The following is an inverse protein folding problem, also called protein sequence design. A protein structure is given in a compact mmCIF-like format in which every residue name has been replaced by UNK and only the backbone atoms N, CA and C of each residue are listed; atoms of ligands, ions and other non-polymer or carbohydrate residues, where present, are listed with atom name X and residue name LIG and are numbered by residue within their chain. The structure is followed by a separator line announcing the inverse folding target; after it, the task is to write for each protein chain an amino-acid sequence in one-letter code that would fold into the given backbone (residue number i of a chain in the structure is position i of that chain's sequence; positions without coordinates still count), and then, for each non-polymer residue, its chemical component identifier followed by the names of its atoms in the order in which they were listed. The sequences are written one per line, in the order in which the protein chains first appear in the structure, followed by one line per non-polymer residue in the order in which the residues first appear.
data_IF_557721325279
#
_entry.id   IF_557721325279
#
_cell.length_a   1.000
_cell.length_b   1.000
_cell.length_c   1.000
_cell.angle_alpha   90.00
_cell.angle_beta   90.00
_cell.angle_gamma   90.00
#
_symmetry.space_group_name_H-M   'P 1'
#
loop_
_entity.id
_entity.type
_entity.pdbx_description
1 polymer ?
#
# COMPACT_ATOMS: atom_id res chain seq x y z
N UNK A 1 0.60 -8.16 -5.66
CA UNK A 1 0.10 -8.37 -6.85
C UNK A 1 -1.55 -8.08 -6.97
N UNK A 2 -1.49 -7.56 -7.58
CA UNK A 2 -2.61 -6.70 -8.02
C UNK A 2 -3.47 -7.07 -9.13
N UNK A 3 -4.54 -8.13 -9.51
CA UNK A 3 -5.12 -8.16 -10.53
C UNK A 3 -4.35 -9.52 -11.07
N UNK A 4 -3.64 -10.44 -10.82
CA UNK A 4 -3.19 -11.69 -11.04
C UNK A 4 -3.85 -12.80 -10.72
N UNK A 5 -3.63 -13.99 -11.31
CA UNK A 5 -4.28 -15.36 -10.99
C UNK A 5 -3.51 -15.87 -10.44
N UNK A 6 -4.46 -16.31 -9.15
CA UNK A 6 -3.72 -17.30 -8.06
C UNK A 6 -3.85 -18.01 -7.53
N UNK A 7 -3.54 -19.04 -7.09
CA UNK A 7 -4.14 -20.45 -6.65
C UNK A 7 -4.25 -20.22 -4.82
N UNK A 8 -5.52 -20.52 -4.10
CA UNK A 8 -5.67 -19.83 -3.01
C UNK A 8 -5.45 -21.26 -2.14
N UNK A 9 -4.56 -22.40 -2.65
CA UNK A 9 -4.09 -23.42 -2.20
C UNK A 9 -2.75 -23.45 -2.04
N UNK A 10 -1.96 -24.08 -1.21
CA UNK A 10 -0.35 -24.89 -1.16
C UNK A 10 0.25 -25.26 -2.41
N UNK A 11 1.13 -25.22 -2.18
CA UNK A 11 2.10 -25.91 -3.80
C UNK A 11 1.78 -27.01 -3.42
N UNK A 12 2.02 -27.65 -1.96
CA UNK A 12 1.83 -28.94 -1.78
C UNK A 12 0.39 -30.25 -1.96
N UNK A 13 -0.37 -29.04 -1.65
CA UNK A 13 -1.46 -29.67 -2.27
C UNK A 13 -2.03 -30.32 -4.07
N UNK A 14 -2.67 -31.45 -3.91
CA UNK A 14 -2.88 -32.00 -5.31
C UNK A 14 -4.29 -30.87 -6.20
N UNK A 15 -4.39 -30.16 -5.82
CA UNK A 15 -5.10 -28.93 -6.15
C UNK A 15 -4.33 -27.80 -6.96
N UNK A 16 -3.51 -27.71 -6.56
CA UNK A 16 -2.31 -26.83 -6.72
C UNK A 16 -2.17 -27.38 -8.61
N UNK A 17 -2.74 -26.31 -9.45
CA UNK A 17 -2.41 -25.71 -11.15
C UNK A 17 -0.62 -25.05 -10.79
N UNK A 18 0.32 -25.66 -11.39
CA UNK A 18 1.60 -24.79 -11.81
C UNK A 18 1.87 -23.75 -12.16
N UNK A 19 0.68 -23.93 -13.47
CA UNK A 19 1.01 -22.63 -13.97
C UNK A 19 0.59 -21.23 -13.58
N UNK A 20 0.01 -21.54 -11.79
CA UNK A 20 -0.09 -19.98 -11.64
C UNK A 20 0.24 -20.09 -9.97
N UNK A 21 0.87 -18.80 -9.73
CA UNK A 21 1.65 -19.06 -8.20
C UNK A 21 0.72 -19.26 -6.88
N UNK A 22 1.21 -19.67 -5.94
CA UNK A 22 0.65 -19.95 -4.80
C UNK A 22 -0.14 -18.57 -4.48
N UNK A 23 -1.27 -18.71 -3.43
CA UNK A 23 -1.50 -16.84 -2.74
C UNK A 23 -0.33 -16.79 -1.41
N UNK A 24 0.42 -17.94 -1.17
CA UNK A 24 0.66 -17.91 -0.08
C UNK A 24 2.15 -17.66 -0.18
N UNK A 25 2.52 -17.58 -1.33
CA UNK A 25 3.96 -17.15 -2.34
C UNK A 25 4.30 -15.58 -2.08
N UNK A 26 3.06 -14.91 -1.27
CA UNK A 26 2.78 -13.88 -1.35
C UNK A 26 2.52 -13.30 0.26
N UNK A 27 3.02 -14.33 1.01
CA UNK A 27 2.58 -14.15 2.30
C UNK A 27 1.15 -13.87 2.66
N UNK A 28 0.21 -14.61 2.10
CA UNK A 28 -0.72 -14.69 2.70
C UNK A 28 -1.13 -15.27 3.97
N UNK A 29 -1.40 -14.27 4.93
CA UNK A 29 -1.88 -15.23 6.44
C UNK A 29 -0.75 -14.39 7.43
N UNK A 30 0.00 -13.36 6.44
CA UNK A 30 0.58 -12.63 7.49
C UNK A 30 -0.01 -11.17 7.43
N UNK A 31 0.67 -10.30 8.74
CA UNK A 31 0.00 -9.06 8.83
C UNK A 31 0.54 -8.28 7.93
N UNK A 32 1.50 -8.14 7.44
CA UNK A 32 2.38 -6.93 6.33
C UNK A 32 2.56 -7.72 4.72
N UNK A 33 1.62 -9.24 4.52
CA UNK A 33 2.04 -9.86 3.18
C UNK A 33 0.23 -9.36 2.62
N UNK A 34 0.33 -10.41 1.52
CA UNK A 34 -1.10 -10.16 0.58
C UNK A 34 -2.08 -10.21 1.50
N UNK A 35 -3.37 -9.41 1.46
CA UNK A 35 -4.71 -9.48 2.32
C UNK A 35 -4.28 -9.27 3.47
N UNK A 36 -3.28 -8.27 4.29
CA UNK A 36 -2.80 -8.36 5.40
C UNK A 36 -3.73 -7.17 6.08
N UNK A 37 -4.17 -6.66 7.33
CA UNK A 37 -4.09 -5.66 8.20
C UNK A 37 -5.03 -4.30 7.26
N UNK A 38 -4.17 -4.02 6.24
CA UNK A 38 -4.34 -2.76 5.42
C UNK A 38 -4.89 -2.93 3.86
N UNK A 39 -5.02 -4.43 3.75
CA UNK A 39 -5.25 -4.91 2.36
C UNK A 39 -6.44 -4.85 2.15
N UNK A 40 -7.06 -3.74 1.46
CA UNK A 40 -8.73 -4.06 1.01
C UNK A 40 -9.06 -4.87 -0.21
N UNK A 41 -8.08 -5.31 -0.58
CA UNK A 41 -8.49 -6.12 -1.73
C UNK A 41 -9.45 -7.59 -1.80
N UNK A 42 -10.09 -8.00 -2.75
CA UNK A 42 -10.92 -8.75 -2.86
C UNK A 42 -10.55 -9.72 -3.75
N UNK A 43 -10.49 -11.23 -3.83
CA UNK A 43 -10.37 -12.69 -4.57
C UNK A 43 -12.08 -12.74 -5.49
N UNK A 44 -11.68 -12.64 -6.63
CA UNK A 44 -12.61 -13.37 -7.87
C UNK A 44 -12.58 -14.31 -8.19
N UNK A 45 -13.43 -15.23 -8.40
CA UNK A 45 -13.35 -16.58 -8.74
C UNK A 45 -12.72 -16.44 -10.11
N UNK A 46 -11.89 -17.18 -10.55
CA UNK A 46 -11.34 -17.55 -12.38
C UNK A 46 -11.58 -18.68 -12.76
N UNK A 47 -12.23 -18.79 -13.63
CA UNK A 47 -12.28 -20.37 -14.89
C UNK A 47 -11.54 -20.05 -15.88
N UNK A 48 -10.82 -21.48 -16.02
CA UNK A 48 -9.70 -20.89 -17.19
C UNK A 48 -10.56 -20.80 -18.34
N UNK A 49 -10.29 -20.38 -19.36
CA UNK A 49 -10.81 -20.96 -20.77
C UNK A 49 -12.11 -19.74 -20.80
N UNK A 50 -12.66 -19.86 -19.89
CA UNK A 50 -13.90 -19.09 -19.78
C UNK A 50 -13.78 -17.16 -19.52
N UNK A 51 -13.25 -17.22 -18.22
CA UNK A 51 -12.92 -16.02 -17.67
C UNK A 51 -11.75 -15.14 -18.41
N UNK A 52 -12.06 -13.69 -18.35
CA UNK A 52 -11.11 -13.26 -18.94
C UNK A 52 -10.52 -11.86 -17.85
N UNK A 53 -9.42 -11.62 -17.72
CA UNK A 53 -9.41 -10.68 -16.63
C UNK A 53 -9.04 -9.11 -17.48
N UNK A 54 -10.14 -8.17 -16.71
CA UNK A 54 -9.98 -7.02 -17.67
C UNK A 54 -9.69 -6.09 -16.72
N UNK A 55 -9.15 -6.60 -15.81
CA UNK A 55 -9.03 -5.28 -14.91
C UNK A 55 -7.25 -4.63 -15.25
N UNK A 56 -7.15 -3.60 -15.29
CA UNK A 56 -5.77 -2.57 -15.70
C UNK A 56 -4.70 -2.95 -14.99
N UNK A 57 -3.85 -3.77 -15.80
CA UNK A 57 -2.42 -3.78 -15.17
C UNK A 57 -1.61 -2.99 -15.07
N UNK A 58 -0.87 -3.06 -13.77
CA UNK A 58 0.65 -1.89 -13.92
C UNK A 58 2.11 -2.46 -13.82
N UNK A 59 2.54 -1.36 -14.47
CA UNK A 59 3.93 -2.02 -14.27
C UNK A 59 4.42 -1.88 -13.08
N UNK A 60 5.12 -3.11 -12.58
CA UNK A 60 5.55 -3.19 -10.83
C UNK A 60 6.83 -2.49 -10.65
N UNK A 61 7.33 -1.75 -11.53
CA UNK A 61 8.65 -1.04 -11.39
C UNK A 61 7.86 0.84 -11.49
N UNK A 62 7.20 0.43 -12.52
CA UNK A 62 6.24 2.26 -12.68
C UNK A 62 5.93 2.38 -10.99
N UNK A 63 5.03 1.15 -10.45
CA UNK A 63 4.19 1.22 -9.61
C UNK A 63 5.08 1.56 -8.34
N UNK A 64 6.62 0.64 -7.87
CA UNK A 64 7.45 0.90 -6.55
C UNK A 64 7.68 2.77 -7.00
N UNK A 65 8.50 3.14 -7.93
CA UNK A 65 8.79 4.22 -8.77
C UNK A 65 7.76 5.31 -8.13
N UNK A 66 6.57 5.35 -8.44
CA UNK A 66 5.33 6.11 -7.73
C UNK A 66 5.60 6.33 -6.10
N UNK A 67 5.34 5.19 -5.88
CA UNK A 67 5.43 4.89 -4.27
C UNK A 67 6.47 5.52 -3.57
N UNK A 68 7.33 5.78 -4.17
CA UNK A 68 8.45 6.16 -3.51
C UNK A 68 8.42 7.48 -3.85
N UNK A 69 7.83 8.28 -4.28
CA UNK A 69 7.40 9.56 -4.84
C UNK A 69 6.06 10.12 -3.99
N UNK A 70 4.91 9.32 -3.67
CA UNK A 70 4.17 9.37 -2.87
C UNK A 70 4.51 9.58 -1.56
N UNK A 71 5.53 8.50 -1.14
CA UNK A 71 6.16 8.14 0.25
C UNK A 71 6.51 9.64 0.56
N UNK A 72 7.26 10.20 0.31
CA UNK A 72 8.07 11.62 -0.06
C UNK A 72 7.43 12.74 -0.24
N UNK A 73 6.19 12.98 -0.69
CA UNK A 73 5.12 14.03 -0.40
C UNK A 73 4.47 13.85 0.57
N UNK A 74 4.28 12.78 1.21
CA UNK A 74 2.99 11.96 2.37
C UNK A 74 3.95 12.70 3.72
N UNK A 75 5.50 12.28 3.97
CA UNK A 75 6.31 12.93 4.56
C UNK A 75 6.32 14.00 4.97
N UNK A 76 6.82 15.14 3.48
CA UNK A 76 6.43 16.96 3.50
C UNK A 76 5.32 16.89 4.22
N UNK A 77 4.28 16.47 3.73
CA UNK A 77 2.83 17.06 3.89
C UNK A 77 2.29 16.75 5.68
N UNK A 78 2.92 15.48 6.21
CA UNK A 78 2.98 14.80 7.49
C UNK A 78 3.91 16.14 8.21
N UNK A 79 5.16 16.54 8.14
CA UNK A 79 5.97 18.05 8.54
C UNK A 79 5.36 18.66 8.54
N UNK A 80 4.60 19.60 7.59
CA UNK A 80 4.00 20.68 7.23
C UNK A 80 2.84 21.10 8.45
N UNK A 81 1.87 19.62 8.44
CA UNK A 81 1.04 19.78 9.67
C UNK A 81 1.32 19.91 10.72
N UNK A 82 2.59 19.28 11.21
CA UNK A 82 3.30 19.14 12.61
C UNK A 82 3.90 20.43 12.86
N UNK A 83 4.29 21.43 11.95
CA UNK A 83 4.68 22.57 12.14
C UNK A 83 3.50 23.77 12.38
N UNK A 84 2.55 23.61 11.62
CA UNK A 84 0.92 24.31 11.99
C UNK A 84 1.17 24.27 13.24
N UNK A 85 1.22 22.89 13.64
CA UNK A 85 0.34 22.65 14.94
C UNK A 85 1.11 23.35 16.06
N UNK A 86 2.45 23.61 16.46
CA UNK A 86 3.83 23.73 16.91
C UNK A 86 3.49 24.85 16.51
N UNK A 87 3.10 25.77 15.96
CA UNK A 87 3.01 27.09 15.48
C UNK A 87 2.17 27.85 15.83
N UNK A 88 0.74 27.07 15.84
CA UNK A 88 -0.80 27.42 16.39
C UNK A 88 -0.72 27.01 17.80
N UNK A 89 0.74 26.27 18.81
CA UNK A 89 0.86 26.07 20.11
C UNK A 89 1.63 27.52 20.54
N UNK A 90 2.33 27.31 19.86
CA UNK A 90 3.30 28.58 20.03
C UNK A 90 2.63 30.58 20.30
N UNK A 91 1.77 30.23 19.29
CA UNK A 91 0.75 31.58 19.33
C UNK A 91 -0.39 31.48 20.78
N UNK A 92 -0.76 30.40 20.83
CA UNK A 92 -1.63 30.18 22.28
C UNK A 92 -0.86 29.96 23.39
N UNK A 93 0.35 29.86 23.22
CA UNK A 93 1.39 30.19 24.44
C UNK A 93 2.18 31.27 24.77
N UNK A 94 1.92 32.43 23.59
CA UNK A 94 2.49 33.79 23.58
C UNK A 94 4.01 33.56 23.52
N UNK A 95 4.29 32.06 23.41
CA UNK A 95 6.00 32.02 22.45
C UNK A 95 6.32 33.00 21.84
N UNK A 96 6.67 33.82 21.24
CA UNK A 96 7.51 34.61 20.49
C UNK A 96 8.56 34.29 19.97
N UNK A 97 9.25 33.42 20.58
CA UNK A 97 10.72 33.29 19.87
C UNK A 97 10.07 32.09 19.13
N UNK A 98 9.05 30.90 19.60
CA UNK A 98 9.11 29.91 18.70
C UNK A 98 8.28 30.46 17.17
N UNK A 99 7.30 31.19 17.76
CA UNK A 99 6.32 32.13 16.67
C UNK A 99 6.92 32.37 15.68
N UNK A 100 8.21 33.15 15.56
CA UNK A 100 8.93 34.18 14.71
C UNK A 100 10.04 32.87 14.47
N UNK A 101 10.61 31.66 14.47
CA UNK A 101 11.36 30.66 14.10
C UNK A 101 10.68 29.60 13.63
N UNK A 102 8.79 29.53 13.46
CA UNK A 102 8.09 28.96 12.64
C UNK A 102 7.92 29.18 11.52
N UNK A 103 7.33 30.74 11.48
CA UNK A 103 6.97 31.43 10.68
C UNK A 103 8.15 31.52 9.41
N UNK A 104 8.97 31.95 9.91
CA UNK A 104 10.45 32.12 8.62
C UNK A 104 10.39 31.06 7.82
#
# INVERSE_FOLDING_TARGET
MQGKIVNIVPKESSRYDPKYPSIYDHGYGKASGCFGIKCGHKLYPYIKGVSHNFQKQYDPKEAIEKQKIRQKQRYYECNIRHLKYDLDLARRQNDVSSDQRLSS
#
